data_IF_891656894095
#
_entry.id   IF_891656894095
#
_cell.length_a   1.000
_cell.length_b   1.000
_cell.length_c   1.000
_cell.angle_alpha   90.00
_cell.angle_beta   90.00
_cell.angle_gamma   90.00
#
_symmetry.space_group_name_H-M   'P 1'
#
loop_
_entity.id
_entity.type
_entity.pdbx_description
1 polymer ?
#
# COMPACT_ATOMS: atom_id res chain seq x y z
N UNK A 1 20.18 3.39 6.79
CA UNK A 1 19.61 4.26 6.88
C UNK A 1 20.15 5.53 7.56
N UNK A 2 21.04 5.83 7.27
CA UNK A 2 21.90 6.97 7.52
C UNK A 2 22.57 8.19 6.51
N UNK A 3 22.43 7.60 5.19
CA UNK A 3 22.54 8.22 4.17
C UNK A 3 22.10 9.02 3.14
N UNK A 4 20.49 8.64 3.66
CA UNK A 4 19.45 9.60 3.19
C UNK A 4 18.91 10.77 4.02
N UNK A 5 19.62 10.90 4.68
CA UNK A 5 19.32 12.31 5.99
C UNK A 5 20.03 13.22 5.37
N UNK A 6 21.52 13.01 4.72
CA UNK A 6 22.74 13.89 4.49
C UNK A 6 22.46 14.54 3.03
N UNK A 7 21.38 14.27 2.59
CA UNK A 7 21.34 14.82 0.87
C UNK A 7 20.29 16.16 0.37
N UNK A 8 19.46 16.43 1.61
CA UNK A 8 18.33 17.04 1.80
C UNK A 8 18.23 18.74 2.47
N UNK A 9 19.89 18.42 2.81
CA UNK A 9 20.46 19.98 3.35
C UNK A 9 21.25 20.53 2.33
N UNK A 10 21.68 20.29 1.29
CA UNK A 10 22.65 20.62 0.45
C UNK A 10 21.57 21.58 -1.17
N UNK A 11 20.41 21.04 -0.94
CA UNK A 11 19.59 21.94 -2.19
C UNK A 11 18.73 22.75 -2.85
N UNK A 12 18.14 23.54 -1.27
CA UNK A 12 17.22 24.12 -1.67
C UNK A 12 16.78 25.61 -0.51
N UNK A 13 18.34 25.88 -0.23
CA UNK A 13 18.55 27.46 -0.08
C UNK A 13 18.29 28.60 -1.40
N UNK A 14 18.31 28.44 -2.14
CA UNK A 14 18.76 29.30 -3.92
C UNK A 14 17.57 30.05 -3.90
N UNK A 15 16.50 30.17 -3.31
CA UNK A 15 15.11 30.71 -3.97
C UNK A 15 14.47 31.86 -3.22
N UNK A 16 14.57 32.02 -1.84
CA UNK A 16 14.37 32.84 -0.54
C UNK A 16 15.12 34.13 -0.19
N UNK A 17 16.74 34.63 -1.06
CA UNK A 17 17.62 34.95 -0.87
C UNK A 17 17.14 36.49 -2.12
N UNK A 18 15.95 37.12 -2.46
CA UNK A 18 16.19 38.25 -3.53
C UNK A 18 15.20 39.13 -3.19
N UNK A 19 14.94 39.81 -1.81
CA UNK A 19 14.78 40.61 -1.02
C UNK A 19 15.21 41.04 0.37
N UNK A 20 16.25 41.64 0.48
CA UNK A 20 16.98 42.13 1.21
C UNK A 20 18.24 42.82 1.07
N UNK A 21 18.30 43.51 0.16
CA UNK A 21 19.19 44.82 -0.03
C UNK A 21 18.62 46.03 -0.32
N UNK A 22 18.52 46.69 1.09
CA UNK A 22 18.28 47.84 1.04
C UNK A 22 19.23 48.48 2.47
N UNK A 23 20.37 49.11 2.22
CA UNK A 23 20.91 49.79 2.83
C UNK A 23 20.27 50.36 3.46
N UNK A 24 20.00 50.88 4.67
CA UNK A 24 19.72 52.39 5.13
C UNK A 24 20.73 52.62 5.59
N UNK A 25 21.69 54.11 5.51
CA UNK A 25 22.50 54.70 5.36
C UNK A 25 22.19 55.26 6.76
N UNK A 26 22.53 55.03 8.31
CA UNK A 26 22.79 56.11 9.11
C UNK A 26 23.00 57.39 9.40
N UNK A 27 22.49 58.46 9.25
CA UNK A 27 23.05 59.65 9.54
C UNK A 27 23.96 59.60 10.70
N UNK A 28 24.71 59.93 11.03
CA UNK A 28 25.65 59.60 11.93
C UNK A 28 25.10 61.26 13.09
N UNK A 29 25.07 61.17 14.22
CA UNK A 29 24.68 62.28 15.22
C UNK A 29 25.97 63.00 15.56
N UNK A 30 26.41 64.19 15.12
CA UNK A 30 27.54 64.91 15.60
C UNK A 30 26.98 65.54 16.62
N UNK A 31 27.44 65.56 17.46
CA UNK A 31 27.01 66.93 18.82
C UNK A 31 28.18 67.84 18.51
N UNK A 32 27.14 68.58 18.62
CA UNK A 32 27.66 70.27 18.17
C UNK A 32 28.20 70.91 19.53
N UNK A 33 29.68 71.36 19.48
CA UNK A 33 30.46 72.42 20.85
C UNK A 33 29.51 73.24 21.12
N UNK A 34 29.23 73.57 22.69
CA UNK A 34 28.86 74.68 23.15
C UNK A 34 30.47 75.70 22.64
N UNK A 35 29.50 76.92 22.56
CA UNK A 35 30.98 78.01 22.65
C UNK A 35 29.85 79.46 23.05
N UNK A 36 30.61 80.07 24.15
CA UNK A 36 30.03 80.69 25.35
C UNK A 36 30.31 82.24 25.07
N UNK A 37 28.77 82.91 24.97
CA UNK A 37 28.42 84.60 25.26
C UNK A 37 28.82 85.30 24.34
N UNK A 38 28.15 86.32 24.40
CA UNK A 38 27.20 87.81 23.77
C UNK A 38 25.27 88.06 23.70
N UNK A 39 25.48 88.96 24.75
CA UNK A 39 23.90 89.49 24.68
C UNK A 39 23.20 90.40 23.25
N UNK A 40 22.29 90.32 23.20
CA UNK A 40 21.16 90.78 22.97
C UNK A 40 19.70 90.31 22.98
N UNK A 41 18.63 90.95 23.26
CA UNK A 41 17.74 90.61 23.39
C UNK A 41 17.29 91.23 22.16
N UNK A 42 15.99 91.04 21.77
CA UNK A 42 15.41 90.62 20.60
C UNK A 42 15.28 89.46 19.22
N UNK A 43 14.41 88.28 19.54
CA UNK A 43 13.62 87.74 18.42
C UNK A 43 13.05 86.59 19.03
N UNK A 44 11.98 87.29 20.21
CA UNK A 44 11.05 85.96 20.69
C UNK A 44 9.96 85.05 19.85
N UNK A 45 9.66 85.29 18.39
CA UNK A 45 9.17 84.33 17.32
C UNK A 45 9.55 83.36 16.97
N UNK A 46 10.89 83.45 16.49
CA UNK A 46 12.14 82.51 15.64
C UNK A 46 12.30 81.18 16.14
N UNK A 47 12.72 81.58 17.68
CA UNK A 47 13.42 79.75 18.14
C UNK A 47 11.93 79.16 18.20
N UNK A 48 11.12 79.61 18.83
CA UNK A 48 9.25 78.92 19.00
C UNK A 48 9.16 78.26 17.63
N UNK A 49 9.04 79.10 16.49
CA UNK A 49 8.82 78.82 15.18
C UNK A 49 9.25 77.77 14.95
N UNK A 50 11.23 77.71 14.59
CA UNK A 50 11.64 76.49 14.81
C UNK A 50 11.72 75.15 15.89
N UNK A 51 11.12 75.17 16.76
CA UNK A 51 11.03 74.41 17.57
C UNK A 51 9.38 73.57 17.34
N UNK A 52 8.35 74.32 17.20
CA UNK A 52 7.33 73.52 16.48
C UNK A 52 7.59 73.05 15.24
N UNK A 53 8.30 73.33 14.20
CA UNK A 53 8.41 72.73 12.97
C UNK A 53 9.32 71.29 13.38
N UNK A 54 10.39 71.24 14.15
CA UNK A 54 11.27 70.07 14.67
C UNK A 54 10.08 69.28 15.50
N UNK A 55 9.17 69.71 16.08
CA UNK A 55 8.34 68.67 16.93
C UNK A 55 7.10 68.26 15.87
N UNK A 56 6.98 69.24 14.61
CA UNK A 56 6.25 68.37 13.74
C UNK A 56 6.90 67.43 12.57
N UNK A 57 8.18 68.22 12.88
CA UNK A 57 8.70 66.90 11.54
C UNK A 57 9.30 65.35 12.27
N UNK A 58 9.75 65.20 13.88
CA UNK A 58 9.51 64.25 14.76
C UNK A 58 7.88 64.00 14.79
N UNK A 59 7.22 64.47 14.64
CA UNK A 59 5.93 64.07 14.85
C UNK A 59 5.41 63.13 13.69
N UNK A 60 5.62 63.35 12.75
CA UNK A 60 5.96 62.92 11.10
C UNK A 60 6.84 61.22 11.10
N UNK A 61 8.12 61.63 11.55
CA UNK A 61 8.54 60.59 12.00
C UNK A 61 8.05 59.56 12.96
N UNK A 62 7.78 59.63 13.65
CA UNK A 62 7.10 58.84 14.93
C UNK A 62 6.10 57.97 14.06
N UNK A 63 5.65 59.15 13.87
CA UNK A 63 4.16 58.53 12.94
C UNK A 63 4.41 57.49 11.90
N UNK A 64 6.00 57.62 10.79
CA UNK A 64 6.06 56.55 10.02
C UNK A 64 6.53 54.85 10.74
N UNK A 65 7.19 55.43 11.91
CA UNK A 65 7.99 54.59 12.44
C UNK A 65 7.22 53.33 12.99
N UNK A 66 5.61 54.55 13.55
CA UNK A 66 4.53 53.20 14.02
C UNK A 66 3.81 52.50 12.90
N UNK A 67 3.79 53.24 11.93
CA UNK A 67 2.67 52.72 10.34
C UNK A 67 3.93 51.29 9.87
N UNK A 68 5.08 51.95 10.31
CA UNK A 68 6.47 50.55 9.92
C UNK A 68 6.40 49.53 10.74
N UNK A 69 6.23 50.01 11.90
CA UNK A 69 6.24 48.73 13.45
C UNK A 69 4.93 47.95 13.14
N UNK A 70 3.46 48.95 12.87
CA UNK A 70 2.29 47.78 12.35
C UNK A 70 2.48 46.92 11.41
N UNK A 71 3.07 47.56 10.04
CA UNK A 71 3.17 46.80 9.05
C UNK A 71 4.19 45.31 9.71
N UNK A 72 5.31 45.52 10.31
CA UNK A 72 5.90 44.29 10.72
C UNK A 72 5.24 43.10 11.75
N UNK A 73 4.60 44.03 12.41
CA UNK A 73 3.61 42.71 13.24
C UNK A 73 2.98 42.35 12.70
N UNK A 74 2.01 42.88 11.31
CA UNK A 74 1.03 42.26 11.03
C UNK A 74 1.60 40.96 9.86
N UNK A 75 2.97 41.60 9.19
CA UNK A 75 3.83 40.84 8.48
C UNK A 75 4.51 39.36 9.20
N UNK A 76 4.53 39.49 10.56
CA UNK A 76 4.79 38.50 11.42
C UNK A 76 3.89 37.84 11.44
N UNK A 77 2.63 38.16 12.54
CA UNK A 77 1.41 37.67 12.63
C UNK A 77 0.93 36.50 11.02
N UNK A 78 1.07 36.66 10.04
CA UNK A 78 0.70 36.25 8.75
C UNK A 78 1.69 35.36 8.66
N UNK A 79 2.78 35.16 8.58
CA UNK A 79 4.07 34.36 8.57
C UNK A 79 3.76 33.20 10.01
N UNK A 80 3.09 33.69 10.85
CA UNK A 80 3.01 32.49 11.80
C UNK A 80 1.91 31.66 11.77
N UNK A 81 0.99 32.05 10.79
CA UNK A 81 -0.20 31.31 10.49
C UNK A 81 0.10 30.40 9.09
N UNK A 82 0.83 31.03 8.26
CA UNK A 82 1.40 30.27 6.51
C UNK A 82 2.27 28.94 7.60
N UNK A 83 2.93 29.24 8.59
CA UNK A 83 4.01 28.08 9.23
C UNK A 83 3.04 27.34 10.23
N UNK A 84 2.18 27.83 10.89
CA UNK A 84 1.33 26.96 11.36
C UNK A 84 0.36 26.18 10.33
N UNK A 85 0.09 26.63 9.42
CA UNK A 85 -0.61 25.81 7.97
C UNK A 85 0.43 24.98 7.69
N UNK A 86 1.14 25.36 7.59
CA UNK A 86 2.17 24.21 6.60
C UNK A 86 2.76 23.25 7.00
N UNK A 87 2.76 23.30 8.70
CA UNK A 87 3.09 22.40 9.90
C UNK A 87 2.06 21.40 9.98
N UNK A 88 0.84 21.72 9.95
CA UNK A 88 -0.04 20.90 9.63
C UNK A 88 -0.66 20.02 8.48
N UNK A 89 -0.45 20.42 7.20
CA UNK A 89 -0.37 20.40 5.94
C UNK A 89 0.97 19.09 5.83
N UNK A 90 2.10 19.01 6.60
CA UNK A 90 3.05 18.71 6.59
C UNK A 90 2.89 17.17 7.62
N UNK A 91 2.01 17.30 8.22
CA UNK A 91 1.67 16.50 9.64
C UNK A 91 0.49 15.19 8.88
N UNK A 92 -0.52 16.02 8.09
CA UNK A 92 -1.68 15.46 7.36
C UNK A 92 -0.95 14.36 6.43
N UNK A 93 0.11 15.33 5.58
CA UNK A 93 0.83 14.08 4.28
C UNK A 93 1.38 13.24 4.69
N UNK A 94 1.93 13.45 5.80
CA UNK A 94 2.99 12.24 7.11
C UNK A 94 2.07 10.59 7.27
N UNK A 95 0.81 11.74 7.75
CA UNK A 95 0.11 10.44 8.16
C UNK A 95 -0.64 9.50 7.18
N UNK A 96 -1.04 10.27 6.20
CA UNK A 96 -1.21 9.50 4.44
C UNK A 96 0.04 8.83 3.92
N UNK A 97 0.76 9.12 4.14
CA UNK A 97 2.31 8.36 4.02
C UNK A 97 2.53 7.07 4.30
N UNK A 98 2.35 7.28 5.91
CA UNK A 98 2.30 6.16 7.16
C UNK A 98 1.16 5.06 6.64
N UNK A 99 -0.02 5.58 6.49
CA UNK A 99 -1.17 4.89 6.09
C UNK A 99 -1.01 3.68 4.71
N UNK A 100 -0.65 4.68 3.83
CA UNK A 100 -0.87 4.19 2.55
C UNK A 100 0.45 3.21 2.34
N UNK A 101 1.71 3.44 3.14
CA UNK A 101 2.77 2.21 3.62
C UNK A 101 2.14 1.03 4.12
N UNK A 102 1.34 1.21 5.60
CA UNK A 102 0.61 0.34 5.73
C UNK A 102 0.12 -0.60 5.46
N UNK A 103 -1.16 0.21 4.44
CA UNK A 103 -1.84 -0.88 3.46
C UNK A 103 -1.11 -1.70 1.89
N UNK A 104 0.06 -0.88 1.61
CA UNK A 104 0.47 -1.58 0.84
C UNK A 104 1.11 -2.95 1.49
N UNK A 105 1.68 -2.83 2.61
CA UNK A 105 2.14 -4.18 3.27
C UNK A 105 1.29 -5.03 3.22
N UNK A 106 -0.18 -4.58 4.02
CA UNK A 106 -1.11 -5.62 3.68
C UNK A 106 -1.60 -6.30 2.39
N UNK A 107 -1.48 -5.62 1.80
CA UNK A 107 -1.34 -6.30 0.04
C UNK A 107 -0.49 -7.17 -0.28
N UNK A 108 0.71 -6.68 0.17
CA UNK A 108 1.55 -7.48 -0.27
C UNK A 108 2.01 -8.92 0.59
N UNK A 109 1.45 -8.60 1.95
CA UNK A 109 0.93 -9.94 2.60
C UNK A 109 -0.17 -11.09 2.08
N UNK A 110 -1.08 -10.03 1.54
CA UNK A 110 -2.43 -10.93 1.31
C UNK A 110 -2.06 -12.01 0.09
N UNK A 111 -0.91 -10.86 -1.18
CA UNK A 111 -0.45 -11.17 -2.29
C UNK A 111 0.55 -12.86 -2.00
N UNK A 112 1.16 -13.01 -0.82
CA UNK A 112 1.94 -14.08 -0.44
C UNK A 112 1.30 -14.88 -0.16
N UNK A 113 0.34 -14.84 0.88
CA UNK A 113 -1.09 -15.97 1.33
C UNK A 113 -1.47 -16.69 0.11
N UNK A 114 -2.26 -15.76 -1.04
CA UNK A 114 -2.93 -16.51 -1.43
C UNK A 114 -1.70 -17.21 -2.51
N UNK A 115 -0.85 -16.59 -2.83
CA UNK A 115 0.31 -17.43 -3.64
C UNK A 115 0.41 -18.65 -3.08
N UNK A 116 0.89 -19.00 -1.69
CA UNK A 116 0.54 -20.25 -0.98
C UNK A 116 -0.19 -21.00 -1.21
N UNK A 117 -1.57 -20.60 -1.00
CA UNK A 117 -2.98 -20.79 -1.27
C UNK A 117 -2.71 -21.76 -2.66
N UNK A 118 -2.76 -21.31 -3.63
CA UNK A 118 -2.56 -21.63 -4.65
C UNK A 118 -1.48 -23.04 -4.88
N UNK A 119 -0.45 -22.71 -4.96
CA UNK A 119 0.52 -23.80 -4.42
C UNK A 119 -0.02 -25.05 -4.18
N UNK A 120 -0.54 -24.91 -2.63
CA UNK A 120 -0.80 -25.85 -2.24
C UNK A 120 -2.27 -26.43 -2.48
N UNK A 121 -3.03 -25.72 -3.71
CA UNK A 121 -4.26 -26.43 -4.44
C UNK A 121 -3.82 -27.10 -5.44
N UNK A 122 -2.80 -26.47 -6.28
CA UNK A 122 -1.81 -27.18 -7.32
C UNK A 122 -1.51 -28.29 -6.60
N UNK A 123 -0.57 -28.29 -5.27
CA UNK A 123 -0.18 -29.85 -5.07
C UNK A 123 -1.53 -30.97 -4.54
N UNK A 124 -2.48 -30.34 -4.37
CA UNK A 124 -4.11 -31.31 -3.86
C UNK A 124 -4.48 -31.53 -5.09
N UNK A 125 -4.27 -30.92 -6.04
CA UNK A 125 -4.72 -31.32 -7.67
C UNK A 125 -4.17 -32.00 -8.12
N UNK A 126 -3.05 -32.31 -7.85
CA UNK A 126 -1.52 -33.49 -8.71
C UNK A 126 -1.89 -34.96 -8.12
N UNK A 127 -1.84 -34.49 -6.48
CA UNK A 127 -2.07 -35.64 -6.20
C UNK A 127 -4.04 -36.61 -6.15
N UNK A 128 -4.95 -35.71 -6.21
CA UNK A 128 -5.94 -35.99 -6.59
C UNK A 128 -6.43 -36.86 -8.04
N UNK A 129 -5.47 -36.16 -9.02
CA UNK A 129 -5.08 -36.73 -10.60
C UNK A 129 -4.74 -37.77 -10.61
N UNK A 130 -3.46 -37.85 -9.53
CA UNK A 130 -2.92 -38.77 -9.51
C UNK A 130 -3.88 -40.21 -8.71
N UNK A 131 -4.46 -39.90 -7.76
CA UNK A 131 -5.76 -40.94 -7.30
C UNK A 131 -6.45 -41.66 -8.16
N UNK A 132 -7.17 -40.53 -9.41
CA UNK A 132 -8.01 -40.53 -10.38
C UNK A 132 -7.24 -41.88 -11.30
N UNK A 133 -5.64 -41.73 -11.81
CA UNK A 133 -5.15 -42.31 -12.38
C UNK A 133 -4.86 -43.84 -11.96
N UNK A 134 -4.94 -44.40 -10.75
CA UNK A 134 -4.71 -45.25 -10.23
C UNK A 134 -5.81 -45.96 -10.24
N UNK A 135 -7.03 -45.43 -9.73
CA UNK A 135 -8.44 -45.85 -10.19
C UNK A 135 -8.84 -46.65 -11.23
N UNK A 136 -8.60 -45.41 -12.32
CA UNK A 136 -8.73 -46.02 -13.45
C UNK A 136 -8.15 -47.43 -14.12
N UNK A 137 -6.85 -47.47 -13.57
CA UNK A 137 -5.91 -48.54 -13.71
C UNK A 137 -6.78 -49.82 -13.26
N UNK A 138 -6.71 -49.77 -12.23
CA UNK A 138 -7.62 -50.26 -10.80
C UNK A 138 -9.58 -50.84 -11.72
N UNK A 139 -9.93 -49.81 -11.77
CA UNK A 139 -11.03 -50.40 -12.69
C UNK A 139 -10.93 -51.01 -13.82
N UNK A 140 -10.01 -50.80 -14.74
CA UNK A 140 -9.88 -51.49 -15.84
C UNK A 140 -9.53 -52.79 -15.75
N UNK A 141 -8.39 -53.15 -14.61
CA UNK A 141 -8.36 -54.44 -13.76
C UNK A 141 -9.69 -55.10 -13.72
N UNK A 142 -9.97 -54.50 -12.96
CA UNK A 142 -11.75 -55.32 -12.61
C UNK A 142 -12.05 -55.81 -13.73
N UNK A 143 -12.59 -54.81 -15.09
CA UNK A 143 -13.52 -55.07 -15.91
C UNK A 143 -12.85 -56.08 -16.92
N UNK A 144 -11.67 -56.07 -16.98
CA UNK A 144 -11.00 -57.18 -17.42
C UNK A 144 -10.91 -58.57 -16.40
N UNK A 145 -11.02 -58.76 -15.59
CA UNK A 145 -11.37 -60.09 -15.20
C UNK A 145 -12.37 -60.02 -14.62
N UNK A 146 -13.64 -59.47 -15.22
CA UNK A 146 -14.79 -59.66 -14.61
C UNK A 146 -15.76 -60.06 -16.69
N UNK A 147 -14.97 -59.85 -17.95
CA UNK A 147 -15.17 -60.11 -18.79
C UNK A 147 -14.32 -61.27 -18.90
N UNK A 148 -13.17 -61.68 -17.98
CA UNK A 148 -12.60 -63.15 -17.92
C UNK A 148 -13.51 -64.30 -17.58
N UNK A 149 -13.65 -63.58 -16.83
CA UNK A 149 -14.39 -64.22 -16.04
C UNK A 149 -16.33 -64.98 -16.34
N UNK A 150 -16.85 -63.93 -17.04
CA UNK A 150 -18.14 -63.80 -17.99
C UNK A 150 -18.11 -64.81 -19.11
N UNK A 151 -16.67 -65.02 -19.52
CA UNK A 151 -16.62 -65.54 -20.82
C UNK A 151 -16.28 -67.17 -21.15
N UNK A 152 -16.33 -67.32 -19.50
CA UNK A 152 -16.52 -68.48 -19.13
C UNK A 152 -17.71 -69.28 -18.87
N UNK A 153 -18.40 -69.77 -20.19
CA UNK A 153 -19.48 -70.43 -19.93
C UNK A 153 -19.52 -71.67 -18.76
N UNK A 154 -20.24 -70.94 -17.61
CA UNK A 154 -20.49 -72.12 -16.20
C UNK A 154 -20.84 -73.30 -16.52
N UNK A 155 -22.22 -73.46 -17.54
CA UNK A 155 -23.01 -74.56 -17.44
C UNK A 155 -21.93 -75.55 -18.61
N UNK A 156 -21.20 -75.44 -19.41
CA UNK A 156 -20.31 -76.00 -19.92
C UNK A 156 -19.02 -76.61 -18.71
N UNK A 157 -18.61 -75.96 -18.11
CA UNK A 157 -18.01 -76.21 -16.73
C UNK A 157 -18.43 -76.78 -15.77
N UNK A 158 -19.39 -76.93 -15.32
CA UNK A 158 -20.57 -78.14 -14.86
C UNK A 158 -20.90 -78.93 -15.27
N UNK A 159 -21.07 -79.21 -16.35
CA UNK A 159 -20.87 -80.62 -17.75
C UNK A 159 -20.09 -81.46 -17.77
N UNK A 160 -18.77 -80.37 -17.80
CA UNK A 160 -17.22 -80.86 -17.48
C UNK A 160 -16.92 -81.40 -16.34
N UNK A 161 -17.13 -80.87 -15.19
CA UNK A 161 -15.99 -81.42 -14.29
C UNK A 161 -17.29 -81.41 -12.35
N UNK A 162 -18.68 -81.39 -12.88
CA UNK A 162 -19.68 -81.89 -12.06
C UNK A 162 -19.69 -81.89 -10.61
N UNK A 163 -19.17 -80.28 -9.91
CA UNK A 163 -19.42 -79.98 -8.37
C UNK A 163 -20.24 -78.20 -8.44
N UNK A 164 -21.16 -78.70 -7.57
CA UNK A 164 -22.39 -77.42 -7.55
C UNK A 164 -21.41 -76.61 -6.40
N UNK A 165 -20.11 -76.59 -5.84
CA UNK A 165 -19.89 -75.78 -5.08
C UNK A 165 -18.67 -74.93 -5.87
N UNK A 166 -18.40 -75.29 -6.98
CA UNK A 166 -17.37 -74.51 -8.01
C UNK A 166 -18.40 -73.73 -8.51
N UNK A 167 -19.40 -73.80 -8.71
CA UNK A 167 -20.45 -72.69 -9.40
C UNK A 167 -20.70 -71.35 -8.33
N UNK A 168 -21.29 -72.09 -7.56
CA UNK A 168 -21.52 -71.15 -6.66
C UNK A 168 -20.73 -70.13 -5.91
N UNK A 169 -19.24 -71.05 -5.57
CA UNK A 169 -17.87 -69.61 -5.62
C UNK A 169 -17.87 -68.91 -6.92
N UNK A 170 -17.72 -69.50 -8.54
CA UNK A 170 -18.12 -68.38 -9.28
C UNK A 170 -19.11 -67.42 -8.90
N UNK A 171 -20.08 -67.51 -8.89
CA UNK A 171 -21.12 -66.85 -8.84
C UNK A 171 -20.98 -65.72 -7.66
N UNK A 172 -20.33 -66.30 -6.42
CA UNK A 172 -19.63 -65.54 -5.12
C UNK A 172 -18.84 -64.52 -5.94
N UNK A 173 -17.62 -65.22 -6.75
CA UNK A 173 -16.52 -64.29 -7.15
C UNK A 173 -17.28 -63.07 -8.33
N UNK A 174 -17.69 -63.27 -8.94
CA UNK A 174 -18.78 -62.17 -9.82
C UNK A 174 -19.10 -61.25 -8.77
N UNK A 175 -20.44 -61.48 -7.91
CA UNK A 175 -21.10 -60.87 -7.39
C UNK A 175 -20.49 -59.91 -6.52
N UNK A 176 -18.80 -60.42 -5.99
CA UNK A 176 -17.81 -59.73 -5.47
C UNK A 176 -17.64 -58.60 -6.02
N UNK A 177 -17.22 -58.80 -7.36
CA UNK A 177 -16.50 -58.02 -8.30
C UNK A 177 -17.30 -56.97 -8.47
N UNK A 178 -18.73 -57.11 -8.92
CA UNK A 178 -19.37 -56.31 -9.41
C UNK A 178 -19.80 -55.00 -8.45
N UNK A 179 -19.64 -55.68 -6.65
CA UNK A 179 -19.50 -55.04 -5.69
C UNK A 179 -18.46 -53.85 -5.73
N UNK A 180 -17.40 -54.24 -5.91
CA UNK A 180 -16.45 -53.84 -5.88
C UNK A 180 -16.41 -52.52 -6.88
N UNK A 181 -16.63 -52.93 -7.78
CA UNK A 181 -16.49 -52.14 -9.26
C UNK A 181 -17.61 -51.02 -8.96
N UNK A 182 -18.74 -51.04 -8.61
CA UNK A 182 -19.77 -50.53 -8.34
C UNK A 182 -19.41 -49.30 -7.45
N UNK A 183 -18.41 -49.74 -6.06
CA UNK A 183 -18.02 -48.84 -5.03
C UNK A 183 -16.88 -48.02 -5.70
N UNK A 184 -15.96 -48.67 -6.82
CA UNK A 184 -14.74 -47.90 -7.65
C UNK A 184 -15.13 -46.74 -8.26
N UNK A 185 -16.12 -47.16 -8.92
CA UNK A 185 -16.90 -46.10 -9.88
C UNK A 185 -17.08 -44.90 -9.04
N UNK A 186 -18.18 -45.16 -8.01
CA UNK A 186 -18.52 -43.92 -7.09
C UNK A 186 -17.03 -43.24 -6.43
N UNK A 187 -16.10 -43.98 -6.14
CA UNK A 187 -15.28 -43.26 -5.70
C UNK A 187 -14.39 -42.66 -6.81
N UNK A 188 -14.41 -43.09 -7.79
CA UNK A 188 -13.87 -42.23 -8.78
C UNK A 188 -14.35 -40.76 -9.34
N UNK A 189 -16.05 -41.10 -9.39
CA UNK A 189 -16.92 -40.08 -9.09
C UNK A 189 -16.89 -38.74 -8.18
N UNK A 190 -16.16 -39.22 -7.29
CA UNK A 190 -16.09 -38.58 -5.63
C UNK A 190 -14.91 -37.82 -5.97
N UNK A 191 -13.85 -38.40 -6.48
CA UNK A 191 -12.63 -37.72 -6.53
C UNK A 191 -12.61 -36.69 -7.87
N UNK A 192 -13.36 -37.15 -8.70
CA UNK A 192 -13.72 -36.36 -10.50
C UNK A 192 -14.06 -34.70 -9.57
N UNK A 193 -15.19 -34.62 -9.08
CA UNK A 193 -16.44 -33.95 -8.57
C UNK A 193 -15.24 -32.58 -7.58
N UNK A 194 -14.69 -34.03 -6.43
CA UNK A 194 -13.90 -32.65 -5.59
C UNK A 194 -12.27 -32.25 -6.61
N UNK A 195 -11.84 -32.93 -7.43
CA UNK A 195 -11.09 -32.10 -8.61
C UNK A 195 -11.57 -30.94 -9.31
N UNK A 196 -12.52 -31.07 -9.74
CA UNK A 196 -13.46 -30.13 -10.51
C UNK A 196 -13.80 -28.63 -9.51
N UNK A 197 -14.21 -29.21 -7.83
CA UNK A 197 -14.05 -27.80 -6.57
C UNK A 197 -12.67 -27.23 -6.68
N UNK A 198 -11.76 -28.03 -6.43
CA UNK A 198 -10.30 -27.44 -6.15
C UNK A 198 -9.61 -26.67 -7.37
N UNK A 199 -10.30 -27.09 -8.66
CA UNK A 199 -9.68 -26.40 -10.07
C UNK A 199 -9.88 -25.01 -10.05
N UNK A 200 -11.61 -24.64 -9.60
CA UNK A 200 -12.21 -23.97 -9.55
C UNK A 200 -12.16 -22.64 -8.80
N UNK A 201 -11.87 -23.52 -7.37
CA UNK A 201 -11.37 -22.63 -6.48
C UNK A 201 -9.79 -22.16 -6.96
N UNK A 202 -9.02 -22.74 -7.00
CA UNK A 202 -7.57 -22.24 -7.24
C UNK A 202 -7.89 -20.91 -8.74
N UNK A 203 -8.80 -21.33 -9.31
CA UNK A 203 -9.15 -19.83 -10.54
C UNK A 203 -9.84 -18.70 -9.83
N UNK A 204 -10.62 -18.73 -8.55
CA UNK A 204 -10.45 -17.93 -8.42
C UNK A 204 -9.76 -16.72 -7.41
N UNK A 205 -8.96 -17.97 -7.13
CA UNK A 205 -8.06 -17.62 -5.87
C UNK A 205 -6.53 -16.83 -6.62
N UNK A 206 -6.80 -17.19 -8.14
CA UNK A 206 -5.69 -16.58 -9.17
C UNK A 206 -6.35 -15.57 -9.67
N UNK A 207 -7.65 -15.25 -9.70
CA UNK A 207 -8.27 -13.83 -9.76
C UNK A 207 -8.24 -12.54 -8.50
N UNK A 208 -8.38 -13.15 -7.40
CA UNK A 208 -7.97 -12.23 -6.37
C UNK A 208 -6.54 -11.95 -6.26
N UNK A 209 -5.61 -12.59 -6.95
CA UNK A 209 -3.89 -12.45 -7.08
C UNK A 209 -3.79 -11.44 -8.02
N UNK A 210 -4.25 -11.55 -8.86
CA UNK A 210 -4.42 -10.38 -9.99
C UNK A 210 -5.10 -8.93 -10.06
N UNK A 211 -6.35 -9.01 -9.03
CA UNK A 211 -6.75 -8.13 -8.41
C UNK A 211 -6.31 -7.65 -7.19
N UNK A 212 -5.13 -8.04 -6.18
CA UNK A 212 -4.55 -7.27 -5.34
C UNK A 212 -3.56 -6.56 -6.01
N UNK A 213 -2.46 -7.40 -7.20
CA UNK A 213 -1.23 -6.94 -7.95
C UNK A 213 -1.97 -5.47 -8.77
N UNK A 214 -2.88 -5.52 -8.73
CA UNK A 214 -3.61 -4.26 -9.22
C UNK A 214 -3.80 -3.23 -8.48
N UNK A 215 -4.42 -3.15 -7.39
CA UNK A 215 -4.33 -2.60 -6.49
C UNK A 215 -2.94 -2.16 -5.62
N UNK A 216 -2.64 -3.20 -5.07
CA UNK A 216 -0.81 -2.41 -5.15
C UNK A 216 -0.48 -1.59 -5.99
N UNK A 217 0.24 -1.78 -7.54
CA UNK A 217 0.62 -0.85 -8.54
C UNK A 217 -0.19 0.38 -7.93
N UNK A 218 -1.80 0.43 -8.10
CA UNK A 218 -2.17 1.88 -7.51
C UNK A 218 -1.70 2.82 -6.62
N UNK A 219 -1.64 1.81 -5.82
CA UNK A 219 -0.89 2.75 -4.75
C UNK A 219 0.53 3.11 -4.38
N UNK A 220 1.29 2.01 -5.14
CA UNK A 220 2.44 2.02 -5.24
C UNK A 220 2.88 3.61 -6.02
N UNK A 221 2.04 4.34 -6.93
CA UNK A 221 2.08 5.12 -7.64
C UNK A 221 1.58 6.12 -6.59
N UNK A 222 0.83 6.13 -5.66
CA UNK A 222 0.36 7.30 -5.22
C UNK A 222 1.43 7.55 -3.84
N UNK A 223 2.58 6.52 -3.29
CA UNK A 223 3.48 6.85 -2.73
C UNK A 223 4.26 7.51 -3.20
N UNK A 224 4.62 7.70 -4.71
CA UNK A 224 5.63 8.96 -5.28
C UNK A 224 4.82 10.26 -5.20
N UNK A 225 5.63 11.16 -4.79
CA UNK A 225 5.31 12.44 -4.37
C UNK A 225 6.21 12.66 -5.91
N UNK A 226 5.31 13.75 -7.12
CA UNK A 226 5.02 14.06 -8.15
C UNK A 226 6.07 16.07 -7.90
#
# INVERSE_FOLDING_TARGET
>A
MKEFANSLWRGSFLIVALAFSMIIVVPGYQSAAVAQNGNTDQNAPSTVIELEKQIEERAKEIKRLEEIAQTYRDTIATTQEQAATLKNDIARINRTVLKLQSEIRVIEGRIKKTNLEIKSLGLQISDTEIDISRKREHLAELVRTLSNLDSQHPVEALLEYGRFSDLFNHFEAVTNLEENLGGSVKELRLLRESLNEKKAFSEIKAADLKRYAASLGDKQRLQVPR
#
